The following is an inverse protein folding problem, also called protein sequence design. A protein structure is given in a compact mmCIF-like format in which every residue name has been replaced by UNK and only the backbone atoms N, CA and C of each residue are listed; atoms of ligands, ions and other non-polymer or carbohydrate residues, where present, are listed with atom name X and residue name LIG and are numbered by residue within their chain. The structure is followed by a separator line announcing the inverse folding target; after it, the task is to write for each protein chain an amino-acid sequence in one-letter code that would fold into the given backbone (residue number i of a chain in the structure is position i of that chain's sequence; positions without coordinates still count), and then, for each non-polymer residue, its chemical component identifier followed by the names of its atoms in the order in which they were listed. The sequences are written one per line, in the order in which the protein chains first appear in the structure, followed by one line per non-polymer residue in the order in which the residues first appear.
data_IF_172438998664
#
_entry.id   IF_172438998664
#
_cell.length_a   1.000
_cell.length_b   1.000
_cell.length_c   1.000
_cell.angle_alpha   90.00
_cell.angle_beta   90.00
_cell.angle_gamma   90.00
#
_symmetry.space_group_name_H-M   'P 1'
#
loop_
_entity.id
_entity.type
_entity.pdbx_description
1 polymer ?
#
# COMPACT_ATOMS: atom_id res chain seq x y z
N UNK A 1 20.66 3.03 4.91
CA UNK A 1 19.17 2.90 4.44
C UNK A 1 18.30 3.71 5.01
N UNK A 2 17.17 4.44 4.01
CA UNK A 2 16.19 5.45 4.73
C UNK A 2 15.30 4.50 5.05
N UNK A 3 14.94 4.72 6.03
CA UNK A 3 13.68 4.19 6.65
C UNK A 3 12.28 4.97 5.73
N UNK A 4 11.46 4.51 5.45
CA UNK A 4 10.31 4.98 5.21
C UNK A 4 9.45 4.79 6.16
N UNK A 5 8.36 6.23 6.17
CA UNK A 5 8.13 6.20 7.40
C UNK A 5 6.22 6.55 6.79
N UNK A 6 5.37 6.88 7.36
CA UNK A 6 3.87 7.53 7.19
C UNK A 6 4.14 8.69 6.65
N UNK A 7 4.81 9.14 7.41
CA UNK A 7 5.29 10.74 6.94
C UNK A 7 5.72 11.17 5.36
N UNK A 8 6.25 9.84 5.25
CA UNK A 8 6.81 9.55 3.70
C UNK A 8 5.75 9.39 2.68
N UNK A 9 4.41 8.63 3.36
CA UNK A 9 2.80 8.52 2.34
C UNK A 9 2.19 9.66 2.18
N UNK A 10 1.56 9.90 1.04
CA UNK A 10 0.82 11.01 1.05
C UNK A 10 -0.23 10.24 0.37
N UNK A 11 -1.35 10.46 1.19
CA UNK A 11 -2.69 10.01 1.46
C UNK A 11 -3.65 11.02 0.49
N UNK A 12 -4.05 9.72 -0.81
CA UNK A 12 -4.71 10.93 -1.91
C UNK A 12 -6.10 10.56 -1.90
N UNK A 13 -6.58 10.16 -0.43
CA UNK A 13 -8.25 9.69 -0.07
C UNK A 13 -8.57 8.43 -0.52
N UNK A 14 -9.93 8.29 -0.76
CA UNK A 14 -10.55 6.66 -0.95
C UNK A 14 -11.64 7.29 -1.94
N UNK A 15 -11.54 6.10 -3.19
CA UNK A 15 -12.27 6.11 -3.67
C UNK A 15 -13.08 4.47 -4.16
N UNK A 16 -14.32 4.95 -3.88
CA UNK A 16 -15.04 3.35 -4.18
C UNK A 16 -14.54 2.29 -3.41
N UNK A 17 -14.14 2.57 -2.12
CA UNK A 17 -13.51 1.89 -1.08
C UNK A 17 -12.00 1.37 -1.34
N UNK A 18 -11.36 2.00 -2.31
CA UNK A 18 -10.38 2.12 -2.74
C UNK A 18 -9.38 3.11 -2.06
N UNK A 19 -8.39 2.91 -1.34
CA UNK A 19 -7.63 3.65 -1.12
C UNK A 19 -6.45 4.26 -1.44
N UNK A 20 -5.87 5.20 -1.98
CA UNK A 20 -4.98 5.72 -2.54
C UNK A 20 -3.71 6.27 -1.99
N UNK A 21 -2.42 5.80 -2.29
CA UNK A 21 -1.50 6.35 -1.31
C UNK A 21 -0.44 6.61 -2.58
N UNK A 22 -0.13 7.68 -2.53
CA UNK A 22 1.01 8.28 -3.27
C UNK A 22 2.31 8.43 -2.50
N UNK A 23 3.58 8.07 -3.12
CA UNK A 23 4.84 8.14 -1.97
C UNK A 23 5.78 9.26 -2.96
N UNK A 24 6.31 10.14 -2.47
CA UNK A 24 7.11 10.95 -3.61
C UNK A 24 8.72 10.41 -4.22
N UNK A 25 8.79 9.35 -3.48
CA UNK A 25 9.74 8.78 -3.85
C UNK A 25 9.69 7.51 -4.72
N UNK A 26 9.03 7.44 -5.11
CA UNK A 26 8.29 6.57 -5.71
C UNK A 26 7.47 7.03 -7.27
N UNK A 27 8.07 6.05 -8.28
CA UNK A 27 7.36 7.00 -9.75
C UNK A 27 5.56 6.30 -9.71
N UNK A 28 4.91 5.65 -8.84
CA UNK A 28 3.71 5.11 -9.04
C UNK A 28 2.98 4.87 -7.69
N UNK A 29 1.86 5.28 -7.84
CA UNK A 29 0.72 5.46 -6.85
C UNK A 29 0.52 4.13 -5.97
N UNK A 30 -0.04 3.67 -4.83
CA UNK A 30 -0.22 2.08 -4.09
C UNK A 30 -1.69 2.49 -4.18
N UNK A 31 -2.52 1.48 -4.60
CA UNK A 31 -3.90 0.69 -4.20
C UNK A 31 -4.17 0.19 -3.27
N UNK A 32 -5.16 0.57 -2.02
CA UNK A 32 -5.68 -0.92 -0.87
C UNK A 32 -6.75 -0.76 -0.70
N UNK A 33 -7.19 -2.02 -0.51
CA UNK A 33 -8.20 -2.94 -0.36
C UNK A 33 -8.48 -3.00 0.68
N UNK A 34 -8.90 -3.43 1.44
CA UNK A 34 -9.35 -4.20 2.69
C UNK A 34 -9.39 -6.20 2.54
N UNK A 35 -9.38 -6.35 0.84
CA UNK A 35 -9.26 -7.35 0.38
C UNK A 35 -7.36 -7.86 -0.40
N UNK A 36 -7.02 -6.70 -0.44
CA UNK A 36 -5.88 -6.48 -1.32
C UNK A 36 -4.71 -5.52 -1.54
N UNK A 37 -3.95 -5.34 -1.62
CA UNK A 37 -2.84 -4.30 -1.74
C UNK A 37 -2.46 -4.27 -3.51
N UNK A 38 -2.96 -3.13 -4.36
CA UNK A 38 -1.98 -3.07 -5.47
C UNK A 38 -1.16 -1.87 -5.39
N UNK A 39 0.05 -2.54 -6.23
CA UNK A 39 1.32 -1.24 -6.35
C UNK A 39 0.76 -0.64 -7.94
N UNK A 40 0.90 0.42 -8.16
CA UNK A 40 0.71 0.73 -9.69
C UNK A 40 1.77 0.61 -10.40
N UNK A 41 2.91 0.71 -9.97
CA UNK A 41 4.36 -0.03 -10.18
C UNK A 41 4.28 -0.95 -11.04
N UNK A 42 3.32 -2.20 -10.52
CA UNK A 42 3.16 -3.44 -11.13
C UNK A 42 2.11 -3.23 -12.01
N UNK A 43 2.25 -2.16 -12.78
CA UNK A 43 1.15 -2.47 -14.35
C UNK A 43 1.71 -3.25 -15.16
N UNK A 44 2.62 -3.37 -15.01
CA UNK A 44 4.12 -4.13 -16.12
C UNK A 44 3.67 -5.85 -15.10
N UNK A 45 3.51 -5.75 -14.12
CA UNK A 45 2.88 -7.49 -14.03
C UNK A 45 3.80 -8.39 -13.21
N UNK A 46 4.85 -7.70 -12.55
CA UNK A 46 6.11 -8.22 -11.97
C UNK A 46 5.20 -8.81 -10.24
N UNK A 47 4.37 -8.14 -10.13
CA UNK A 47 3.96 -8.74 -8.51
C UNK A 47 2.85 -8.36 -8.84
N UNK A 48 2.02 -9.69 -8.41
CA UNK A 48 0.77 -9.85 -8.16
C UNK A 48 -0.02 -9.17 -6.87
N UNK A 49 -1.01 -9.24 -7.06
CA UNK A 49 -2.04 -8.02 -5.86
C UNK A 49 -1.33 -8.79 -4.59
N UNK A 50 -0.89 -7.98 -3.68
CA UNK A 50 -0.28 -8.34 -2.43
C UNK A 50 -1.68 -8.96 -1.93
N UNK A 51 -1.71 -10.66 -1.23
CA UNK A 51 -2.89 -10.55 -0.11
C UNK A 51 -2.88 -9.34 1.47
N UNK A 52 -3.53 -8.52 1.83
CA UNK A 52 -3.01 -7.94 2.86
C UNK A 52 -3.39 -9.16 4.53
N UNK A 53 -2.14 -9.39 4.94
CA UNK A 53 -2.77 -10.26 5.73
C UNK A 53 -3.10 -9.43 7.12
N UNK A 54 -4.51 -9.85 7.25
CA UNK A 54 -5.44 -9.69 8.47
C UNK A 54 -6.22 -10.59 9.45
N UNK A 55 -5.53 -10.50 10.67
CA UNK A 55 -6.54 -11.80 11.48
C UNK A 55 -7.97 -11.67 11.09
N UNK A 56 -8.38 -13.02 11.33
CA UNK A 56 -9.46 -13.86 10.75
C UNK A 56 -10.43 -12.85 12.10
N UNK A 57 -11.53 -11.86 10.61
CA UNK A 57 -12.33 -11.88 11.64
C UNK A 57 -12.47 -10.45 11.91
N UNK A 58 -10.88 -9.63 11.50
CA UNK A 58 -10.42 -7.95 11.50
C UNK A 58 -11.10 -7.98 9.81
N UNK A 59 -11.22 -6.39 9.68
CA UNK A 59 -11.06 -5.83 8.56
C UNK A 59 -10.16 -5.37 8.42
N UNK A 60 -9.00 -5.51 7.32
CA UNK A 60 -7.85 -4.53 7.24
C UNK A 60 -8.31 -3.09 6.99
N UNK A 61 -7.41 -2.69 7.91
CA UNK A 61 -7.59 -0.93 7.69
C UNK A 61 -6.45 -0.38 7.52
N UNK A 62 -6.19 0.84 7.56
CA UNK A 62 -5.63 1.71 6.86
C UNK A 62 -4.02 1.90 7.13
N UNK A 63 -4.47 1.56 8.70
CA UNK A 63 -2.96 0.90 9.34
C UNK A 63 -1.88 -0.16 8.80
N UNK A 64 -3.02 -1.11 8.61
CA UNK A 64 -2.42 -2.40 7.73
C UNK A 64 -1.64 -2.03 6.10
N UNK A 65 -2.59 -1.64 5.11
CA UNK A 65 -2.10 -0.76 4.00
C UNK A 65 -0.90 0.11 4.34
N UNK A 66 -0.73 1.09 5.14
CA UNK A 66 0.20 1.78 5.45
C UNK A 66 1.54 1.22 5.74
N UNK A 67 1.97 0.29 6.93
CA UNK A 67 2.49 -1.01 7.38
C UNK A 67 3.01 -1.64 5.91
N UNK A 68 2.03 -2.28 5.11
CA UNK A 68 2.36 -3.27 4.12
C UNK A 68 3.20 -2.28 3.13
N UNK A 69 2.56 -0.90 2.49
CA UNK A 69 3.41 -0.08 1.72
C UNK A 69 4.93 0.21 2.13
N UNK A 70 4.95 0.40 3.40
CA UNK A 70 6.18 1.04 3.83
C UNK A 70 7.10 -0.36 4.12
N UNK A 71 6.78 -1.49 4.29
CA UNK A 71 7.70 -2.71 4.07
C UNK A 71 8.29 -2.93 2.50
N UNK A 72 7.04 -2.87 2.10
CA UNK A 72 7.46 -3.22 0.42
C UNK A 72 8.73 -1.48 0.06
N UNK A 73 8.23 -0.83 0.53
CA UNK A 73 8.98 0.92 0.06
C UNK A 73 10.74 0.46 0.93
N UNK A 74 10.65 -0.34 2.25
CA UNK A 74 11.98 -0.40 2.58
C UNK A 74 12.26 -1.80 2.30
N UNK A 75 12.11 -2.48 1.29
CA UNK A 75 12.20 -3.42 0.72
C UNK A 75 12.05 -4.77 1.68
N UNK A 76 11.30 -5.38 2.35
CA UNK A 76 11.61 -6.39 3.33
C UNK A 76 10.55 -7.17 2.98
#
# INVERSE_FOLDING_TARGET
MKLFTLDDLSYQGEHQGVHRWDHPQGDNPYYWHPEWLHVAEDALGLHPKQPVDVPDGENASQQHAEKAILDHLNGR
#
